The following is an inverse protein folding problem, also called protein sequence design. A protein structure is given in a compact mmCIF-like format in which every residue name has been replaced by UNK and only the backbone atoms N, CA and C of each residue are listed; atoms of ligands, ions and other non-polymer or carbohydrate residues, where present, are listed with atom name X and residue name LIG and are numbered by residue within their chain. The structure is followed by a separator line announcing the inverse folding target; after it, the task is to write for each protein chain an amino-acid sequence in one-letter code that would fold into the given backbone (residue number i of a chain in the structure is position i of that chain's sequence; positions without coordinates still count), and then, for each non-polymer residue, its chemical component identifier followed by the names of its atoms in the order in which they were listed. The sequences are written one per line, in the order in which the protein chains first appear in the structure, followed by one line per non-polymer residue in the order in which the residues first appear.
data_IF_198375241832
#
_entry.id   IF_198375241832
#
_cell.length_a   1.000
_cell.length_b   1.000
_cell.length_c   1.000
_cell.angle_alpha   90.00
_cell.angle_beta   90.00
_cell.angle_gamma   90.00
#
_symmetry.space_group_name_H-M   'P 1'
#
loop_
_entity.id
_entity.type
_entity.pdbx_description
1 polymer ?
#
# COMPACT_ATOMS: atom_id res chain seq x y z
N UNK A 1 -4.54 -7.58 10.17
CA UNK A 1 -4.94 -7.75 8.65
C UNK A 1 -3.52 -6.34 8.27
N UNK A 2 -3.48 -5.21 8.64
CA UNK A 2 -3.09 -4.11 8.47
C UNK A 2 -1.55 -4.78 8.97
N UNK A 3 -0.99 -4.64 10.23
CA UNK A 3 0.05 -5.20 10.64
C UNK A 3 0.95 -5.56 9.81
N UNK A 4 0.26 -7.45 9.33
CA UNK A 4 1.20 -7.99 8.41
C UNK A 4 1.48 -7.62 7.17
N UNK A 5 1.15 -6.61 6.68
CA UNK A 5 1.63 -5.28 5.24
C UNK A 5 2.83 -4.60 5.46
N UNK A 6 2.55 -4.18 6.82
CA UNK A 6 3.61 -3.01 6.93
C UNK A 6 4.84 -4.31 7.40
N UNK A 7 4.46 -5.19 8.52
CA UNK A 7 5.46 -6.26 9.34
C UNK A 7 6.57 -6.55 7.42
N UNK A 8 5.55 -7.07 6.40
CA UNK A 8 6.14 -7.56 5.42
C UNK A 8 7.32 -6.06 4.83
N UNK A 9 6.73 -5.20 4.48
CA UNK A 9 7.46 -3.69 3.78
C UNK A 9 8.52 -3.73 4.32
N UNK A 10 8.46 -3.20 6.00
CA UNK A 10 10.15 -3.58 7.04
C UNK A 10 10.89 -4.66 6.95
N UNK A 11 10.15 -5.38 6.60
CA UNK A 11 11.35 -6.47 6.34
C UNK A 11 11.86 -7.04 5.00
N UNK A 12 11.31 -6.43 3.79
CA UNK A 12 11.49 -5.95 2.96
C UNK A 12 12.79 -5.08 2.64
N UNK A 13 12.91 -3.96 3.62
CA UNK A 13 13.22 -2.68 3.62
C UNK A 13 14.47 -2.87 4.04
N UNK A 14 14.54 -3.70 5.34
CA UNK A 14 15.51 -3.85 6.07
C UNK A 14 16.46 -4.89 5.41
N UNK A 15 15.80 -5.62 4.96
CA UNK A 15 16.88 -6.84 4.12
C UNK A 15 17.66 -6.05 2.65
N UNK A 16 17.05 -4.95 1.96
CA UNK A 16 17.77 -4.70 1.00
C UNK A 16 18.47 -3.44 1.72
N UNK A 17 18.42 -2.66 2.36
CA UNK A 17 19.33 -2.19 3.27
C UNK A 17 20.68 -2.83 3.68
N UNK A 18 20.00 -3.88 4.47
CA UNK A 18 21.18 -4.93 5.07
C UNK A 18 22.31 -5.31 3.84
N UNK A 19 21.56 -5.87 2.57
CA UNK A 19 22.38 -6.07 1.66
C UNK A 19 23.15 -4.94 1.07
N UNK A 20 22.70 -4.07 0.60
CA UNK A 20 24.07 -2.92 0.37
C UNK A 20 24.70 -1.91 1.65
N UNK A 21 24.33 -2.47 2.48
CA UNK A 21 25.24 -2.05 3.78
C UNK A 21 26.39 -3.08 3.82
N UNK A 22 26.13 -4.16 3.34
CA UNK A 22 27.24 -5.27 3.82
C UNK A 22 28.24 -5.24 1.99
N UNK A 23 28.14 -4.66 1.45
CA UNK A 23 28.27 -4.51 -0.12
C UNK A 23 28.91 -3.52 -0.19
N UNK A 24 28.66 -2.36 0.42
CA UNK A 24 29.29 -0.79 0.33
C UNK A 24 30.55 -0.68 1.42
N UNK A 25 30.19 -1.61 2.84
CA UNK A 25 30.75 -0.94 4.21
C UNK A 25 31.01 -2.63 4.68
N UNK A 26 31.72 -3.30 4.10
CA UNK A 26 32.57 -4.66 4.89
C UNK A 26 32.63 -4.37 6.50
N UNK A 27 33.26 -3.32 6.77
CA UNK A 27 33.70 -3.21 8.21
C UNK A 27 32.18 -3.00 9.25
N UNK A 28 30.95 -3.06 8.73
CA UNK A 28 29.65 -2.91 9.13
C UNK A 28 28.86 -4.86 9.73
N UNK A 29 29.97 -5.40 8.89
CA UNK A 29 29.14 -6.99 8.91
C UNK A 29 28.64 -7.34 10.27
N UNK A 30 29.52 -7.50 11.13
CA UNK A 30 29.70 -7.65 12.80
C UNK A 30 28.66 -6.91 12.95
N UNK A 31 27.97 -5.87 13.28
CA UNK A 31 26.67 -4.96 13.68
C UNK A 31 25.22 -5.52 13.00
N UNK A 32 25.70 -5.42 11.91
CA UNK A 32 24.40 -6.38 11.30
C UNK A 32 24.18 -7.86 11.24
N UNK A 33 24.45 -8.35 11.59
CA UNK A 33 24.79 -9.41 11.29
C UNK A 33 24.05 -10.11 13.20
N UNK A 34 24.65 -8.98 14.09
CA UNK A 34 23.92 -8.58 15.95
C UNK A 34 22.40 -8.60 15.44
N UNK A 35 22.01 -7.48 14.55
CA UNK A 35 20.78 -7.17 14.65
C UNK A 35 20.09 -8.31 13.45
N UNK A 36 20.37 -8.67 12.55
CA UNK A 36 19.61 -9.83 11.72
C UNK A 36 19.49 -11.11 12.94
N UNK A 37 20.48 -11.26 13.86
CA UNK A 37 20.11 -12.60 14.24
C UNK A 37 19.11 -12.18 15.32
N UNK A 38 19.29 -10.63 16.08
CA UNK A 38 18.24 -10.46 17.05
C UNK A 38 16.67 -10.24 16.86
N UNK A 39 16.25 -9.84 15.38
CA UNK A 39 15.08 -9.06 15.39
C UNK A 39 14.74 -10.04 14.34
N UNK A 40 15.01 -10.89 13.37
CA UNK A 40 14.54 -11.90 12.14
C UNK A 40 13.84 -13.16 13.40
N UNK A 41 14.57 -13.74 14.31
CA UNK A 41 13.93 -14.43 15.08
C UNK A 41 13.30 -14.25 16.10
N UNK A 42 13.22 -13.24 16.50
CA UNK A 42 11.59 -12.33 17.34
C UNK A 42 10.66 -11.98 16.82
N UNK A 43 11.13 -11.63 15.59
CA UNK A 43 9.93 -11.84 14.55
C UNK A 43 9.26 -12.73 14.33
N UNK A 44 9.83 -13.84 13.76
CA UNK A 44 9.19 -15.17 13.57
C UNK A 44 8.85 -15.72 14.75
N UNK A 45 9.35 -15.66 15.33
CA UNK A 45 8.44 -16.14 17.18
C UNK A 45 7.42 -15.74 17.32
N UNK A 46 7.10 -14.31 16.69
CA UNK A 46 5.74 -13.39 17.31
C UNK A 46 4.99 -13.93 16.38
N UNK A 47 5.42 -13.88 15.18
CA UNK A 47 4.44 -14.63 13.79
C UNK A 47 3.86 -15.91 14.32
N UNK A 48 4.59 -17.06 14.66
CA UNK A 48 4.52 -18.69 15.32
C UNK A 48 3.38 -18.16 15.87
N UNK A 49 3.70 -17.19 17.25
CA UNK A 49 2.71 -17.27 18.34
C UNK A 49 1.37 -16.98 17.97
N UNK A 50 1.08 -15.85 17.03
CA UNK A 50 0.21 -15.28 16.83
C UNK A 50 -0.45 -16.58 15.65
N UNK A 51 -0.10 -17.36 15.13
CA UNK A 51 -0.12 -18.53 14.60
C UNK A 51 -0.31 -18.22 13.18
N UNK A 52 0.26 -17.34 12.48
CA UNK A 52 0.13 -16.95 11.21
C UNK A 52 0.90 -18.30 10.63
N UNK A 53 1.78 -18.83 10.47
CA UNK A 53 2.10 -20.31 10.05
C UNK A 53 1.03 -21.69 10.23
N UNK A 54 0.06 -21.22 10.95
CA UNK A 54 -1.26 -22.40 10.66
C UNK A 54 -1.76 -21.97 9.42
N UNK A 55 -1.92 -21.27 8.39
CA UNK A 55 -2.05 -21.13 7.29
C UNK A 55 -1.28 -22.01 5.92
N UNK A 56 -1.88 -23.41 5.61
CA UNK A 56 -1.06 -23.90 4.82
C UNK A 56 -1.61 -22.87 3.49
N UNK A 57 -0.17 -23.53 2.79
CA UNK A 57 -0.48 -22.73 0.92
C UNK A 57 -1.67 -22.96 0.45
N UNK A 58 -2.04 -24.14 0.44
CA UNK A 58 -3.12 -24.41 -0.52
C UNK A 58 -4.56 -23.92 -0.19
N UNK A 59 -4.68 -23.48 0.83
CA UNK A 59 -5.52 -22.47 1.74
C UNK A 59 -5.64 -21.25 1.29
N UNK A 60 -4.43 -20.62 0.28
CA UNK A 60 -4.57 -19.48 -0.28
C UNK A 60 -4.34 -19.42 -1.53
N UNK A 61 -4.76 -20.49 -2.37
CA UNK A 61 -5.09 -21.02 -3.50
C UNK A 61 -6.40 -20.44 -4.01
N UNK A 62 -6.95 -20.28 -3.03
CA UNK A 62 -8.53 -19.43 -3.30
C UNK A 62 -8.49 -18.15 -4.19
N UNK A 63 -7.34 -17.33 -4.33
CA UNK A 63 -7.44 -16.17 -5.17
C UNK A 63 -7.02 -14.74 -4.16
N UNK A 64 -6.23 -14.69 -4.18
CA UNK A 64 -5.78 -13.00 -3.60
C UNK A 64 -4.66 -12.39 -5.01
N UNK A 65 -3.64 -13.33 -4.72
CA UNK A 65 -2.25 -12.86 -5.54
C UNK A 65 -2.77 -13.13 -7.08
N UNK A 66 -2.53 -11.35 -7.56
CA UNK A 66 -2.58 -11.44 -8.92
C UNK A 66 -4.12 -11.03 -9.39
N UNK A 67 -5.37 -10.79 -8.46
CA UNK A 67 -6.49 -10.17 -8.23
C UNK A 67 -6.48 -9.00 -7.31
N UNK A 68 -5.42 -8.90 -6.41
CA UNK A 68 -5.65 -7.66 -5.21
C UNK A 68 -4.56 -6.81 -5.52
N UNK A 69 -4.21 -6.38 -7.05
CA UNK A 69 -2.53 -6.24 -7.72
C UNK A 69 -2.60 -4.79 -7.56
N UNK A 70 -1.56 -4.25 -7.62
CA UNK A 70 -1.48 -2.61 -8.58
C UNK A 70 -1.58 -2.57 -10.44
N UNK A 71 -2.71 -1.86 -10.44
CA UNK A 71 -2.99 -1.15 -12.15
C UNK A 71 -2.35 -0.39 -11.91
N UNK A 72 -1.22 -0.32 -13.32
CA UNK A 72 -0.49 0.91 -13.56
C UNK A 72 -0.59 1.78 -13.63
N UNK A 73 -2.23 2.57 -13.96
CA UNK A 73 -2.91 3.46 -13.86
C UNK A 73 -3.09 4.07 -12.53
N UNK A 74 -3.06 3.60 -11.74
CA UNK A 74 -3.39 3.79 -9.91
C UNK A 74 -2.57 5.22 -9.88
N UNK A 75 -1.19 5.63 -9.86
CA UNK A 75 -0.39 6.53 -9.73
C UNK A 75 -1.47 8.33 -9.97
N UNK A 76 -2.11 7.95 -11.28
CA UNK A 76 -2.94 8.72 -11.88
C UNK A 76 -4.37 8.94 -11.63
N UNK A 77 -4.83 7.39 -11.54
CA UNK A 77 -6.69 7.50 -11.13
C UNK A 77 -6.90 7.22 -9.70
N UNK A 78 -7.83 8.47 -9.49
CA UNK A 78 -8.89 9.03 -8.51
C UNK A 78 -9.48 8.02 -8.38
N UNK A 79 -9.93 6.89 -8.65
CA UNK A 79 -11.15 6.30 -8.31
C UNK A 79 -10.77 5.05 -6.98
N UNK A 80 -11.53 5.85 -6.22
CA UNK A 80 -10.96 4.92 -4.82
C UNK A 80 -12.47 4.05 -4.63
N UNK A 81 -12.69 3.23 -3.74
CA UNK A 81 -13.69 1.93 -3.22
C UNK A 81 -13.70 1.76 -1.86
N UNK A 82 -15.05 2.01 -1.58
CA UNK A 82 -15.77 1.65 -0.02
C UNK A 82 -16.70 1.12 0.12
N UNK A 83 -17.28 0.86 0.87
CA UNK A 83 -18.41 0.04 0.97
C UNK A 83 -19.95 0.04 -0.06
N UNK A 84 -19.49 1.60 -0.41
CA UNK A 84 -21.05 2.33 -0.69
C UNK A 84 -20.50 1.97 -2.34
N UNK A 85 -19.68 1.63 -2.86
CA UNK A 85 -18.69 1.42 -4.25
C UNK A 85 -18.28 2.34 -4.63
N UNK A 86 -17.59 2.76 -5.93
CA UNK A 86 -16.50 3.33 -6.26
C UNK A 86 -16.80 4.81 -6.11
N UNK A 87 -16.14 5.47 -6.04
CA UNK A 87 -16.09 7.12 -5.81
C UNK A 87 -14.74 7.76 -6.13
N UNK A 88 -14.58 9.22 -6.37
CA UNK A 88 -13.96 9.95 -7.12
C UNK A 88 -13.23 10.65 -5.88
N UNK A 89 -11.84 10.47 -5.64
CA UNK A 89 -11.21 11.26 -4.45
C UNK A 89 -10.66 12.54 -5.04
N UNK A 90 -10.58 12.93 -6.75
CA UNK A 90 -10.62 14.34 -6.90
C UNK A 90 -11.44 14.43 -7.41
N UNK A 91 -11.23 16.49 -7.32
CA UNK A 91 -12.10 17.09 -7.82
C UNK A 91 -12.02 17.49 -9.39
N UNK A 92 -10.42 17.30 -9.72
CA UNK A 92 -10.03 18.05 -10.60
C UNK A 92 -9.64 16.79 -11.87
N UNK A 93 -9.92 15.70 -11.71
CA UNK A 93 -9.46 14.45 -12.44
C UNK A 93 -10.64 13.56 -12.37
N UNK A 94 -10.73 13.56 -13.70
CA UNK A 94 -11.74 12.14 -13.38
C UNK A 94 -11.23 10.58 -13.48
N UNK A 95 -12.05 9.95 -12.80
CA UNK A 95 -12.39 8.22 -12.70
C UNK A 95 -11.65 8.22 -13.82
N UNK A 96 -10.88 6.72 -13.43
CA UNK A 96 -10.48 6.25 -14.58
C UNK A 96 -10.80 4.39 -14.20
N UNK A 97 -10.82 3.57 -15.59
CA UNK A 97 -11.38 2.54 -15.20
C UNK A 97 -9.93 1.61 -14.92
N UNK A 98 -10.33 0.95 -13.69
CA UNK A 98 -9.70 -0.55 -13.27
C UNK A 98 -10.54 -1.71 -13.14
N UNK A 99 -9.91 -2.92 -13.10
CA UNK A 99 -10.38 -4.17 -12.84
C UNK A 99 -11.02 -4.43 -11.27
N UNK A 100 -11.59 -5.27 -11.42
CA UNK A 100 -12.34 -5.61 -9.84
C UNK A 100 -10.85 -6.49 -8.79
N UNK A 101 -10.64 -5.76 -7.90
CA UNK A 101 -9.79 -6.12 -6.79
C UNK A 101 -8.77 -5.12 -6.79
N UNK A 102 -8.42 -4.41 -7.99
CA UNK A 102 -6.79 -3.67 -7.91
C UNK A 102 -7.25 -2.40 -7.14
N UNK A 103 -8.33 -2.12 -6.57
CA UNK A 103 -8.95 -0.87 -5.51
C UNK A 103 -7.91 -1.20 -4.09
N UNK A 104 -7.30 -2.30 -3.97
CA UNK A 104 -6.36 -2.31 -3.32
C UNK A 104 -4.82 -2.28 -3.32
N UNK A 105 -4.90 -1.57 -4.96
CA UNK A 105 -3.51 -1.16 -4.73
C UNK A 105 -3.49 0.55 -5.14
N UNK A 106 -4.49 1.36 -4.61
CA UNK A 106 -5.42 2.48 -4.57
C UNK A 106 -3.94 3.52 -4.26
N UNK A 107 -2.88 4.17 -4.83
CA UNK A 107 -1.72 4.86 -4.42
C UNK A 107 -2.20 6.37 -5.65
N UNK A 108 -3.26 6.81 -5.84
CA UNK A 108 -3.31 8.02 -5.87
C UNK A 108 -2.40 9.27 -5.67
N UNK A 109 -1.90 9.90 -6.68
CA UNK A 109 -0.84 11.00 -5.58
C UNK A 109 -1.34 12.11 -5.93
N UNK A 110 -2.79 12.19 -6.62
CA UNK A 110 -3.28 13.99 -6.38
C UNK A 110 -2.30 14.84 -6.84
N UNK A 111 -3.31 15.93 -7.55
CA UNK A 111 -2.71 16.79 -8.56
C UNK A 111 -1.87 17.86 -7.80
N UNK A 112 -1.91 18.03 -6.28
CA UNK A 112 -0.01 18.36 -5.49
C UNK A 112 0.80 17.72 -5.86
N UNK A 113 0.60 15.84 -5.66
CA UNK A 113 1.69 15.31 -5.84
C UNK A 113 2.21 15.19 -7.52
N UNK A 114 1.30 15.70 -8.39
CA UNK A 114 1.84 16.10 -9.79
C UNK A 114 2.79 16.82 -9.92
N UNK A 115 2.65 18.14 -9.20
CA UNK A 115 3.17 19.27 -8.97
C UNK A 115 4.59 19.60 -8.29
N UNK A 116 4.15 18.20 -7.31
CA UNK A 116 5.15 18.36 -6.76
C UNK A 116 6.77 17.13 -7.37
N UNK A 117 6.33 16.48 -8.44
CA UNK A 117 6.73 15.51 -9.18
C UNK A 117 7.88 16.54 -10.41
N UNK A 118 6.40 17.12 -11.00
CA UNK A 118 6.94 18.32 -11.65
C UNK A 118 8.27 19.15 -11.61
N UNK A 119 7.71 19.60 -10.14
CA UNK A 119 9.18 20.92 -9.83
C UNK A 119 9.89 20.02 -9.15
N UNK A 120 10.55 18.85 -8.62
CA UNK A 120 11.40 17.89 -8.51
C UNK A 120 11.94 17.62 -10.10
N UNK A 121 11.52 17.31 -10.88
CA UNK A 121 12.21 16.75 -12.01
C UNK A 121 13.05 18.32 -12.47
N UNK A 122 12.31 19.42 -12.43
CA UNK A 122 12.64 20.78 -13.07
C UNK A 122 13.54 20.71 -12.35
N UNK A 123 13.95 20.60 -11.10
CA UNK A 123 14.91 21.00 -10.10
C UNK A 123 15.90 20.23 -10.21
N UNK A 124 15.89 18.69 -10.85
CA UNK A 124 16.60 17.73 -10.40
C UNK A 124 17.17 17.49 -12.26
N UNK A 125 16.71 18.10 -13.08
CA UNK A 125 16.75 17.72 -15.19
C UNK A 125 18.84 17.90 -14.91
N UNK A 126 19.47 18.52 -14.31
CA UNK A 126 20.54 18.62 -14.46
C UNK A 126 21.73 17.48 -14.25
N UNK A 127 21.13 16.70 -12.77
CA UNK A 127 21.80 15.80 -12.00
C UNK A 127 21.05 14.46 -11.70
N UNK A 128 19.91 14.46 -12.66
CA UNK A 128 19.30 13.09 -12.02
C UNK A 128 19.72 12.06 -12.30
N UNK A 129 20.78 11.69 -13.26
CA UNK A 129 21.31 10.51 -13.68
C UNK A 129 22.52 10.44 -12.66
N UNK A 130 23.30 11.13 -12.28
CA UNK A 130 24.32 11.29 -11.38
C UNK A 130 23.94 11.00 -9.84
N UNK A 131 22.74 11.17 -9.12
CA UNK A 131 21.90 11.10 -7.97
C UNK A 131 21.48 9.45 -8.11
N UNK A 132 21.19 9.22 -9.07
CA UNK A 132 20.54 7.63 -9.25
C UNK A 132 21.68 6.95 -9.35
N UNK A 133 22.88 7.09 -10.06
CA UNK A 133 23.75 6.31 -9.97
C UNK A 133 24.71 5.83 -8.60
N UNK A 134 24.38 7.00 -7.66
CA UNK A 134 25.53 7.32 -6.34
C UNK A 134 24.10 6.86 -5.53
N UNK A 135 22.87 6.58 -5.73
CA UNK A 135 22.11 5.75 -4.71
C UNK A 135 20.88 4.81 -5.31
N UNK A 136 22.11 3.72 -6.27
CA UNK A 136 21.08 2.38 -6.85
C UNK A 136 20.29 1.90 -5.69
N UNK A 137 20.56 1.92 -4.38
CA UNK A 137 19.79 1.74 -3.57
C UNK A 137 18.31 1.51 -3.42
N UNK A 138 18.30 3.22 -3.62
CA UNK A 138 16.99 3.52 -3.58
C UNK A 138 16.06 2.52 -5.06
N UNK A 139 16.68 3.19 -6.12
CA UNK A 139 16.10 2.69 -7.15
C UNK A 139 15.87 0.56 -7.02
N UNK A 140 16.49 0.33 -6.65
CA UNK A 140 16.63 -1.44 -5.81
C UNK A 140 15.33 -1.39 -5.00
N UNK A 141 14.84 -0.64 -4.21
CA UNK A 141 13.83 -0.55 -3.43
C UNK A 141 12.76 0.10 -4.17
N UNK A 142 12.93 0.60 -5.44
CA UNK A 142 11.32 0.81 -5.97
C UNK A 142 11.14 -0.14 -6.59
N UNK A 143 11.93 -1.00 -7.61
CA UNK A 143 12.11 -1.86 -8.32
C UNK A 143 11.29 -3.47 -7.63
N UNK A 144 11.91 -3.54 -6.24
CA UNK A 144 11.47 -4.48 -5.75
C UNK A 144 9.88 -4.43 -5.37
N UNK A 145 9.46 -3.52 -4.94
CA UNK A 145 8.60 -3.03 -4.26
C UNK A 145 7.45 -2.87 -5.28
N UNK A 146 7.39 -1.81 -6.39
CA UNK A 146 6.94 -2.07 -7.75
C UNK A 146 6.36 -3.46 -9.01
N UNK A 147 7.50 -4.45 -8.36
CA UNK A 147 7.19 -5.76 -9.26
C UNK A 147 6.60 -5.90 -8.21
N UNK A 148 6.61 -6.52 -6.90
CA UNK A 148 5.36 -7.41 -6.05
C UNK A 148 4.59 -6.50 -5.66
N UNK A 149 3.89 -5.44 -6.05
CA UNK A 149 2.98 -4.70 -6.24
C UNK A 149 1.80 -5.29 -7.20
N UNK A 150 2.31 -5.14 -8.66
CA UNK A 150 2.07 -5.23 -10.01
C UNK A 150 2.01 -6.99 -10.18
N UNK A 151 2.32 -7.88 -9.47
CA UNK A 151 2.22 -9.29 -8.94
C UNK A 151 2.34 -9.71 -10.70
N UNK A 152 1.55 -11.05 -10.61
CA UNK A 152 1.61 -11.71 -11.78
C UNK A 152 0.92 -11.17 -12.99
N UNK A 153 -0.38 -10.35 -12.73
CA UNK A 153 -1.10 -9.72 -13.72
C UNK A 153 -1.04 -8.39 -14.22
N UNK A 154 -0.23 -8.06 -14.99
CA UNK A 154 -0.14 -6.57 -15.14
C UNK A 154 -0.89 -5.92 -15.87
N UNK A 155 -1.50 -4.75 -15.20
CA UNK A 155 -3.10 -4.41 -15.67
C UNK A 155 -2.65 -2.76 -16.09
N UNK A 156 -3.28 -2.33 -17.12
CA UNK A 156 -3.45 -0.91 -17.44
C UNK A 156 -4.79 -0.03 -17.50
N UNK A 157 -5.62 -0.12 -16.73
CA UNK A 157 -7.06 0.52 -16.53
C UNK A 157 -7.83 -1.32 -16.60
N UNK A 158 -8.63 -1.28 -17.48
CA UNK A 158 -9.21 -2.98 -17.65
C UNK A 158 -8.60 -3.42 -18.64
N UNK A 159 -7.22 -3.26 -19.31
CA UNK A 159 -6.45 -4.27 -20.26
C UNK A 159 -5.56 -4.54 -19.45
N UNK A 160 -5.22 -5.70 -19.69
CA UNK A 160 -4.67 -6.72 -19.37
C UNK A 160 -3.93 -6.75 -20.68
N UNK A 161 -2.11 -6.56 -20.25
CA UNK A 161 -0.97 -6.12 -20.74
C UNK A 161 -0.08 -7.39 -20.68
N UNK A 162 -0.25 -8.06 -19.56
CA UNK A 162 0.66 -9.47 -19.50
C UNK A 162 0.38 -10.28 -18.16
N UNK A 163 0.05 -11.64 -18.31
CA UNK A 163 0.02 -12.69 -17.37
C UNK A 163 0.92 -13.42 -17.52
N UNK A 164 1.58 -13.40 -16.07
CA UNK A 164 2.54 -14.30 -16.28
C UNK A 164 1.77 -15.58 -15.54
N UNK A 165 2.27 -17.10 -16.19
CA UNK A 165 2.10 -18.33 -15.00
C UNK A 165 2.55 -18.72 -14.47
N UNK A 166 2.44 -18.72 -13.04
CA UNK A 166 3.31 -19.02 -11.88
C UNK A 166 2.93 -20.66 -12.10
N UNK A 167 4.18 -21.11 -11.27
CA UNK A 167 3.75 -22.61 -11.07
C UNK A 167 3.20 -22.68 -9.64
N UNK A 168 2.29 -23.25 -9.48
CA UNK A 168 1.41 -23.49 -7.57
C UNK A 168 1.58 -24.01 -7.00
N UNK A 169 2.94 -23.88 -6.66
CA UNK A 169 4.13 -24.14 -5.70
C UNK A 169 4.73 -22.26 -5.13
N UNK A 170 5.14 -22.12 -6.83
CA UNK A 170 5.22 -20.49 -5.84
C UNK A 170 4.17 -19.72 -5.86
N UNK A 171 3.09 -19.78 -6.67
CA UNK A 171 1.50 -19.09 -6.29
C UNK A 171 0.72 -19.36 -4.70
N UNK A 172 1.24 -20.61 -4.28
CA UNK A 172 0.92 -20.81 -2.83
C UNK A 172 1.38 -19.75 -1.91
N UNK A 173 2.75 -19.90 -1.94
CA UNK A 173 3.80 -19.07 -0.98
C UNK A 173 3.12 -17.61 -1.61
N UNK A 174 3.19 -16.62 -2.36
CA UNK A 174 3.18 -15.22 -2.99
C UNK A 174 1.41 -15.22 -2.07
N UNK A 175 0.84 -16.48 -2.39
CA UNK A 175 -1.21 -16.24 -2.09
C UNK A 175 -1.26 -15.95 -0.30
N UNK A 176 -0.01 -15.79 -0.18
CA UNK A 176 0.34 -15.51 1.85
C UNK A 176 0.36 -13.97 2.18
N UNK A 177 0.40 -13.64 0.58
CA UNK A 177 0.52 -11.90 0.45
C UNK A 177 -0.98 -11.38 -0.42
N UNK A 178 -2.38 -12.06 -0.19
CA UNK A 178 -3.40 -11.74 -0.93
C UNK A 178 -3.40 -10.40 -1.63
N UNK A 179 -3.32 -8.58 -1.04
CA UNK A 179 -3.34 -8.01 -1.51
C UNK A 179 -2.03 -7.06 -1.91
N UNK A 180 -1.32 -7.77 -2.74
CA UNK A 180 -0.24 -7.20 -3.65
C UNK A 180 -0.04 -5.95 -3.93
N UNK A 181 -0.96 -5.20 -4.10
CA UNK A 181 -1.25 -3.91 -4.65
C UNK A 181 -0.64 -3.30 -3.18
N UNK A 182 -1.30 -3.56 -1.87
CA UNK A 182 -0.62 -2.54 -0.90
C UNK A 182 1.01 -2.15 -0.92
N UNK A 183 1.87 -3.38 -1.08
CA UNK A 183 3.12 -3.24 -1.42
C UNK A 183 4.22 -1.94 -2.40
N UNK A 184 2.70 -1.28 -3.48
CA UNK A 184 3.38 -0.28 -3.71
C UNK A 184 3.26 1.16 -2.21
N UNK A 185 3.20 1.32 -1.44
CA UNK A 185 3.15 2.08 -0.58
C UNK A 185 4.38 2.52 0.21
N UNK A 186 5.43 1.88 0.19
CA UNK A 186 6.92 2.08 0.20
C UNK A 186 7.41 3.22 -0.62
N UNK A 187 6.98 3.16 -2.17
CA UNK A 187 7.32 3.38 -3.72
C UNK A 187 6.76 4.71 -3.35
N UNK A 188 5.22 4.70 -3.40
CA UNK A 188 4.38 6.14 -2.73
C UNK A 188 5.29 7.37 -2.15
N UNK A 189 5.44 6.93 -0.87
CA UNK A 189 6.05 7.71 -0.29
C UNK A 189 7.50 8.06 -0.30
N UNK A 190 8.18 7.30 -0.59
CA UNK A 190 9.22 7.74 -1.80
C UNK A 190 9.06 8.15 -2.43
N UNK A 191 8.21 8.30 -3.40
CA UNK A 191 8.12 9.15 -4.48
C UNK A 191 7.86 10.61 -3.86
N UNK A 192 7.24 11.00 -2.80
CA UNK A 192 6.55 12.38 -2.33
C UNK A 192 7.62 12.65 -1.59
N UNK A 193 8.74 12.02 -0.84
CA UNK A 193 9.95 12.13 -0.08
C UNK A 193 11.09 12.60 -0.52
N UNK A 194 11.23 12.10 -1.82
CA UNK A 194 12.67 12.40 -2.42
C UNK A 194 11.70 13.72 -3.75
N UNK A 195 10.43 14.19 -3.78
CA UNK A 195 9.69 15.61 -4.69
C UNK A 195 10.29 16.61 -3.49
N UNK A 196 9.58 15.83 -2.30
CA UNK A 196 9.90 17.30 -1.34
C UNK A 196 11.49 17.50 -1.10
N UNK A 197 12.40 16.55 -1.16
CA UNK A 197 13.66 16.90 -0.76
C UNK A 197 14.54 17.56 -2.19
N UNK A 198 14.14 17.35 -3.40
CA UNK A 198 14.43 17.82 -4.64
C UNK A 198 14.52 19.58 -4.44
N UNK A 199 12.51 19.57 -4.27
CA UNK A 199 12.55 21.28 -4.23
C UNK A 199 13.00 21.67 -3.05
N UNK A 200 13.62 21.06 -2.02
CA UNK A 200 14.05 21.74 -0.59
C UNK A 200 15.72 22.10 -1.14
N UNK A 201 16.66 21.08 -1.75
CA UNK A 201 18.06 21.26 -2.52
C UNK A 201 17.86 22.65 -3.85
N UNK A 202 17.10 22.65 -4.51
CA UNK A 202 17.31 23.58 -5.79
C UNK A 202 16.23 25.08 -4.99
N UNK A 203 15.34 25.34 -4.78
CA UNK A 203 15.13 26.45 -4.88
C UNK A 203 15.17 27.05 -2.92
N UNK A 204 15.77 28.06 -2.75
CA UNK A 204 16.49 28.92 -1.54
C UNK A 204 15.44 29.75 -1.05
N UNK A 205 15.12 30.22 0.23
CA UNK A 205 14.91 31.23 1.55
C UNK A 205 13.17 30.50 0.94
N UNK A 206 12.50 32.01 1.25
CA UNK A 206 10.87 32.17 0.80
C UNK A 206 10.43 31.39 -0.30
N UNK A 207 11.23 30.94 -1.29
CA UNK A 207 10.61 30.53 -2.66
C UNK A 207 9.80 28.90 -2.44
N UNK A 208 10.97 28.19 -1.24
CA UNK A 208 10.43 26.68 -1.09
C UNK A 208 9.54 26.83 -0.92
N UNK A 209 9.26 27.56 0.52
CA UNK A 209 7.98 27.45 1.04
C UNK A 209 6.74 27.49 0.47
N UNK A 210 7.03 28.65 -0.21
CA UNK A 210 5.73 28.96 -0.96
C UNK A 210 5.84 28.23 -1.63
N UNK A 211 6.13 27.36 -2.78
CA UNK A 211 5.93 26.10 -3.96
C UNK A 211 5.38 25.38 -3.12
N UNK A 212 5.80 24.89 -2.01
CA UNK A 212 5.37 23.85 -1.03
C UNK A 212 4.07 23.94 -0.27
N UNK A 213 4.11 25.39 -0.31
CA UNK A 213 2.38 25.47 0.82
C UNK A 213 1.79 25.83 -0.76
N UNK A 214 1.81 25.87 -2.08
CA UNK A 214 0.60 26.41 -2.94
C UNK A 214 0.61 24.90 -3.14
N UNK A 215 1.51 23.60 -3.56
CA UNK A 215 1.32 22.55 -3.39
C UNK A 215 0.21 21.80 -2.59
N UNK A 216 0.53 22.00 -1.23
CA UNK A 216 -0.49 21.10 -0.16
C UNK A 216 -1.75 21.86 -0.63
N UNK A 217 -2.23 23.26 -0.80
CA UNK A 217 -2.99 23.85 -0.90
C UNK A 217 -3.64 23.12 -2.32
N UNK A 218 -2.85 23.06 -3.51
CA UNK A 218 -3.77 21.95 -4.61
C UNK A 218 -4.38 20.96 -4.06
N UNK A 219 -3.10 19.65 -3.46
CA UNK A 219 -3.13 18.90 -2.83
C UNK A 219 -4.75 18.43 -2.14
N UNK A 220 -4.69 19.82 -1.23
CA UNK A 220 -6.08 19.73 -0.45
C UNK A 220 -7.49 20.21 -1.07
N UNK A 221 -7.24 20.81 -2.50
CA UNK A 221 -8.26 21.10 -2.79
C UNK A 221 -9.03 19.78 -4.06
N UNK A 222 -7.94 19.26 -4.49
CA UNK A 222 -8.43 18.20 -5.06
C UNK A 222 -8.59 16.96 -4.52
N UNK A 223 -7.93 16.69 -3.55
CA UNK A 223 -8.54 15.39 -2.43
C UNK A 223 -10.08 15.76 -1.67
N UNK A 224 -10.23 17.09 -1.70
CA UNK A 224 -11.93 17.58 -0.93
C UNK A 224 -12.73 16.31 -1.43
N UNK A 225 -13.16 15.77 -2.21
CA UNK A 225 -14.18 15.05 -3.26
C UNK A 225 -14.18 13.66 -1.97
N UNK A 226 -12.78 13.28 -1.99
CA UNK A 226 -12.76 11.81 -1.57
C UNK A 226 -12.99 12.31 0.04
N UNK A 227 -12.41 13.21 0.42
CA UNK A 227 -12.86 13.23 1.85
C UNK A 227 -13.95 13.48 2.42
N UNK A 228 -15.15 14.63 1.50
CA UNK A 228 -16.20 14.58 1.77
C UNK A 228 -17.19 13.24 1.90
N UNK A 229 -17.04 12.16 0.90
CA UNK A 229 -17.12 11.03 1.06
C UNK A 229 -16.46 10.52 1.66
N UNK A 230 -15.18 10.26 2.34
CA UNK A 230 -15.10 9.32 3.51
C UNK A 230 -15.71 9.82 4.70
N UNK A 231 -16.07 10.48 4.63
CA UNK A 231 -16.65 11.52 6.12
C UNK A 231 -18.33 10.95 6.09
N UNK A 232 -18.59 11.11 4.76
CA UNK A 232 -20.27 10.46 4.99
C UNK A 232 -20.20 8.93 5.37
N UNK A 233 -19.46 8.00 4.54
CA UNK A 233 -19.22 6.82 4.85
C UNK A 233 -19.10 6.32 6.12
N UNK A 234 -18.09 7.09 6.91
CA UNK A 234 -18.06 6.93 8.29
C UNK A 234 -19.24 7.09 9.47
N UNK A 235 -20.07 8.38 8.79
CA UNK A 235 -21.48 8.83 9.56
C UNK A 235 -22.14 7.20 9.59
N UNK A 236 -22.78 6.95 8.22
CA UNK A 236 -23.42 5.65 7.90
C UNK A 236 -22.92 4.73 8.86
N UNK A 237 -21.91 4.53 9.19
CA UNK A 237 -20.74 3.32 10.24
C UNK A 237 -21.44 3.69 11.27
N UNK A 238 -21.63 4.78 11.83
CA UNK A 238 -22.34 5.47 13.11
C UNK A 238 -23.42 5.12 13.18
N UNK A 239 -24.16 5.36 12.57
CA UNK A 239 -26.11 4.76 12.44
C UNK A 239 -25.97 3.71 12.93
N UNK A 240 -25.36 2.61 11.99
CA UNK A 240 -25.92 1.48 11.75
C UNK A 240 -24.82 0.67 13.49
N UNK A 241 -24.06 1.37 13.98
CA UNK A 241 -23.37 1.17 15.44
C UNK A 241 -24.89 1.56 16.44
N UNK A 242 -25.36 2.85 16.03
CA UNK A 242 -26.22 2.81 17.34
C UNK A 242 -27.44 2.40 17.01
N UNK A 243 -28.19 1.63 15.99
CA UNK A 243 -29.35 0.95 15.68
C UNK A 243 -28.98 -0.56 16.39
N UNK A 244 -27.79 -1.20 16.29
CA UNK A 244 -27.36 -2.10 17.66
C UNK A 244 -27.84 -2.29 18.44
N UNK A 245 -27.18 -0.85 19.62
CA UNK A 245 -27.42 0.03 20.80
C UNK A 245 -28.80 -0.51 21.51
N UNK A 246 -29.82 -0.26 20.68
CA UNK A 246 -31.22 0.11 20.65
C UNK A 246 -31.74 -1.60 20.88
N UNK A 247 -31.15 -2.54 20.80
CA UNK A 247 -31.33 -4.40 20.68
C UNK A 247 -30.67 -5.14 21.85
N UNK A 248 -30.29 -3.98 23.34
CA UNK A 248 -30.08 -4.82 24.57
C UNK A 248 -30.76 -5.75 24.80
N UNK A 249 -31.75 -6.03 24.96
CA UNK A 249 -33.21 -6.71 25.31
C UNK A 249 -32.60 -8.28 24.50
N UNK A 250 -32.44 -7.92 22.93
CA UNK A 250 -31.87 -9.27 22.06
C UNK A 250 -30.93 -9.98 22.69
N UNK A 251 -30.26 -9.19 22.88
CA UNK A 251 -28.70 -10.08 23.25
C UNK A 251 -28.52 -10.23 24.65
N UNK A 252 -29.20 -9.58 25.46
CA UNK A 252 -29.28 -10.23 26.91
C UNK A 252 -30.02 -11.37 26.83
N UNK A 253 -31.17 -11.60 26.19
CA UNK A 253 -32.60 -12.83 25.97
C UNK A 253 -31.51 -14.15 25.21
N UNK A 254 -30.40 -13.62 24.41
CA UNK A 254 -29.72 -14.63 23.74
C UNK A 254 -28.54 -15.06 24.07
N UNK A 255 -27.96 -14.42 25.12
CA UNK A 255 -26.73 -14.74 26.29
C UNK A 255 -27.05 -15.76 27.36
N UNK A 256 -28.63 -15.98 27.55
CA UNK A 256 -28.47 -17.30 28.59
C UNK A 256 -29.67 -18.01 27.73
N UNK A 257 -29.31 -18.25 26.46
CA UNK A 257 -29.47 -19.74 26.08
C UNK A 257 -28.67 -20.06 25.22
N UNK A 258 -27.21 -19.41 24.48
CA UNK A 258 -26.77 -20.35 23.77
C UNK A 258 -25.02 -19.81 24.71
N UNK A 259 -24.49 -20.82 24.29
CA UNK A 259 -23.17 -21.18 25.15
C UNK A 259 -21.88 -20.87 24.50
N UNK A 260 -21.94 -21.08 23.27
CA UNK A 260 -21.21 -20.54 22.13
C UNK A 260 -21.74 -20.01 21.05
N UNK A 261 -21.53 -19.24 20.60
CA UNK A 261 -21.65 -17.74 19.37
C UNK A 261 -20.48 -17.83 18.17
N UNK A 262 -20.85 -18.64 17.40
CA UNK A 262 -19.57 -18.93 15.84
C UNK A 262 -20.26 -17.68 15.17
N UNK A 263 -19.20 -17.23 14.73
CA UNK A 263 -19.71 -15.74 13.96
C UNK A 263 -19.04 -16.58 12.84
N UNK A 264 -20.31 -16.89 11.85
CA UNK A 264 -20.17 -17.31 10.10
C UNK A 264 -19.66 -16.52 9.71
N UNK A 265 -18.66 -16.52 8.99
CA UNK A 265 -18.05 -15.30 8.18
C UNK A 265 -18.94 -15.77 6.43
N UNK A 266 -20.16 -14.57 6.47
CA UNK A 266 -20.97 -14.68 5.17
C UNK A 266 -20.04 -14.85 4.12
N UNK A 267 -19.45 -15.73 3.54
CA UNK A 267 -19.04 -15.83 2.07
C UNK A 267 -20.32 -15.41 1.04
N UNK A 268 -20.08 -13.92 0.92
CA UNK A 268 -20.51 -13.01 -0.53
C UNK A 268 -20.20 -13.98 -1.43
N UNK A 269 -20.90 -15.27 -2.20
CA UNK A 269 -21.18 -15.72 -3.36
C UNK A 269 -21.85 -14.63 -4.39
N UNK A 270 -20.58 -14.07 -4.41
CA UNK A 270 -21.00 -13.06 -6.05
C UNK A 270 -20.87 -14.26 -6.89
N UNK A 271 -21.67 -14.93 -7.68
CA UNK A 271 -21.13 -15.26 -8.86
C UNK A 271 -20.87 -14.38 -9.86
#
# INVERSE_FOLDING_TARGET
LIFFYFTMMLIILNSLTYLFLLIKKKSLYKNIFKEIILIYPLLFLTMYIVGYFTIRPEDGLGGGYGYYNLNLNSLFNPNGFNFSGSFNWSVLMPKLPFNNGEYEGFSYLGMGGFFLLFFAILSFFKNIREFFISRKEILLIFFVFLALSISQNINFGEINILSIDLNNYILGVLSTIRSSGRLIWPVYYLILILGIFFIFNYFSGKKRFIILISILFIQLIDLSSGLKQYYKGNQYNYISKNVFKNEDNFWNNLSFKITTLRSIKFRNQSD
#
